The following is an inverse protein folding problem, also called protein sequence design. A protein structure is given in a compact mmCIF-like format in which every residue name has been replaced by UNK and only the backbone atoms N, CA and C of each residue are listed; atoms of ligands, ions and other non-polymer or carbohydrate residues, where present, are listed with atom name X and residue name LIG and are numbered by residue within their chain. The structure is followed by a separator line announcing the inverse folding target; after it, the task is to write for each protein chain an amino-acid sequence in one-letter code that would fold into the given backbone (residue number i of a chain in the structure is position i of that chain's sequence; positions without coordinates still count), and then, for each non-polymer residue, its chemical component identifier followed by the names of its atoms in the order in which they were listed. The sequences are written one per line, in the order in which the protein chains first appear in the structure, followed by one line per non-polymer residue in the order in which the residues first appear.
data_IF_955930926870
#
_entry.id   IF_955930926870
#
_cell.length_a   1.000
_cell.length_b   1.000
_cell.length_c   1.000
_cell.angle_alpha   90.00
_cell.angle_beta   90.00
_cell.angle_gamma   90.00
#
_symmetry.space_group_name_H-M   'P 1'
#
loop_
_entity.id
_entity.type
_entity.pdbx_description
1 polymer ?
#
# COMPACT_ATOMS: atom_id res chain seq x y z
N UNK A 1 8.83 0.96 -15.95
CA UNK A 1 7.76 0.67 -14.99
C UNK A 1 7.45 1.87 -14.07
N UNK A 2 6.55 2.10 -13.81
CA UNK A 2 6.14 2.91 -11.98
C UNK A 2 5.64 2.22 -10.86
N UNK A 3 6.00 2.61 -9.75
CA UNK A 3 5.52 1.44 -8.66
C UNK A 3 5.12 2.47 -7.68
N UNK A 4 4.31 1.83 -7.07
CA UNK A 4 3.76 2.60 -5.64
C UNK A 4 3.79 1.52 -4.42
N UNK A 5 3.83 1.91 -3.26
CA UNK A 5 3.60 1.34 -2.15
C UNK A 5 2.62 1.94 -0.91
N UNK A 6 1.93 1.04 -1.09
CA UNK A 6 1.43 1.27 0.84
C UNK A 6 1.59 0.59 1.48
N UNK A 7 2.44 1.31 3.29
CA UNK A 7 3.06 0.96 4.13
C UNK A 7 2.07 1.44 5.31
N UNK A 8 2.09 0.55 6.51
CA UNK A 8 1.32 0.37 7.27
C UNK A 8 1.53 0.00 8.25
N UNK A 9 1.70 0.68 9.67
CA UNK A 9 2.67 0.18 11.03
C UNK A 9 1.63 0.17 11.77
N UNK A 10 1.83 -0.87 12.78
CA UNK A 10 0.61 -0.98 14.09
C UNK A 10 1.75 -1.65 14.97
N UNK A 11 1.16 -1.68 16.49
CA UNK A 11 1.66 -2.31 17.02
C UNK A 11 2.45 -3.64 16.98
N UNK A 12 1.04 -4.58 15.98
CA UNK A 12 1.42 -5.67 16.04
C UNK A 12 1.68 -5.88 14.26
N UNK A 13 2.79 -7.04 13.90
CA UNK A 13 2.72 -7.13 12.23
C UNK A 13 1.64 -7.59 11.49
N UNK A 14 1.06 -8.61 12.55
CA UNK A 14 -0.59 -9.21 12.07
C UNK A 14 -1.55 -8.37 11.57
N UNK A 15 -1.54 -7.06 11.95
CA UNK A 15 -2.96 -6.14 12.13
C UNK A 15 -1.92 -5.20 10.66
N UNK A 16 -1.30 -5.04 10.74
CA UNK A 16 -0.43 -4.04 9.42
C UNK A 16 -0.91 -5.03 8.25
N UNK A 17 -0.27 -6.35 8.76
CA UNK A 17 -0.92 -7.52 7.12
C UNK A 17 -2.10 -7.81 6.87
N UNK A 18 -2.39 -7.93 7.99
CA UNK A 18 -4.35 -7.82 7.78
C UNK A 18 -5.08 -6.56 7.18
N UNK A 19 -4.27 -5.20 7.63
CA UNK A 19 -4.39 -4.12 6.74
C UNK A 19 -4.32 -4.33 5.28
N UNK A 20 -3.02 -4.71 5.44
CA UNK A 20 -2.94 -4.46 3.63
C UNK A 20 -3.62 -5.40 2.81
N UNK A 21 -4.06 -6.69 3.66
CA UNK A 21 -4.38 -7.62 2.19
C UNK A 21 -6.01 -7.31 2.29
N UNK A 22 -6.50 -6.47 3.18
CA UNK A 22 -8.31 -6.17 3.45
C UNK A 22 -7.80 -5.14 2.11
N UNK A 23 -6.72 -3.81 1.57
CA UNK A 23 -6.51 -3.01 0.97
C UNK A 23 -6.54 -3.85 -0.31
N UNK A 24 -5.74 -4.89 -0.50
CA UNK A 24 -5.59 -5.27 -2.06
C UNK A 24 -6.62 -5.77 -2.50
N UNK A 25 -7.84 -6.35 -1.60
CA UNK A 25 -9.04 -6.38 -1.96
C UNK A 25 -10.19 -5.59 -2.53
N UNK A 26 -9.61 -4.25 -1.77
CA UNK A 26 -10.79 -3.26 -1.83
C UNK A 26 -11.42 -2.84 -3.48
N UNK A 27 -10.76 -2.58 -4.69
CA UNK A 27 -10.74 -2.28 -5.68
C UNK A 27 -9.74 -3.55 -6.44
N UNK A 28 -10.77 -3.50 -7.46
CA UNK A 28 -10.17 -4.66 -8.11
C UNK A 28 -9.06 -3.77 -9.24
N UNK A 29 -8.07 -4.57 -9.09
CA UNK A 29 -6.83 -3.85 -10.19
C UNK A 29 -6.86 -3.55 -11.89
N UNK A 30 -6.89 -2.67 -12.51
CA UNK A 30 -6.94 -2.70 -13.89
C UNK A 30 -6.30 -3.15 -14.64
N UNK A 31 -7.07 -3.95 -16.25
CA UNK A 31 -5.52 -4.46 -16.23
C UNK A 31 -3.89 -3.66 -16.61
N UNK A 32 -3.42 -4.06 -16.72
CA UNK A 32 -1.53 -3.29 -16.87
C UNK A 32 -1.17 -2.65 -14.94
N UNK A 33 -2.08 -3.02 -14.46
CA UNK A 33 -1.85 -2.97 -12.46
C UNK A 33 -1.95 -3.93 -12.21
N UNK A 34 -0.63 -3.87 -11.13
CA UNK A 34 -0.44 -5.34 -10.28
C UNK A 34 -0.21 -4.94 -9.15
N UNK A 35 -0.53 -6.20 -8.31
CA UNK A 35 -0.77 -5.67 -6.96
C UNK A 35 -0.12 -6.97 -6.51
N UNK A 36 1.28 -7.09 -5.73
CA UNK A 36 1.77 -7.98 -4.96
C UNK A 36 1.35 -7.99 -3.46
N UNK A 37 1.67 -9.11 -3.17
CA UNK A 37 1.22 -9.95 -2.32
C UNK A 37 2.13 -9.00 -0.93
N UNK A 38 1.15 -8.63 0.60
CA UNK A 38 1.60 -7.70 1.56
C UNK A 38 2.75 -8.46 1.57
N UNK A 39 3.81 -7.85 2.26
CA UNK A 39 5.54 -8.51 3.14
C UNK A 39 5.69 -7.16 4.59
N UNK A 40 6.16 -8.09 5.06
CA UNK A 40 7.12 -6.91 6.12
C UNK A 40 8.40 -6.18 5.47
N UNK A 41 7.84 -5.06 5.93
CA UNK A 41 9.19 -4.26 5.57
C UNK A 41 10.52 -4.39 6.12
N UNK A 42 11.33 -4.23 5.23
CA UNK A 42 12.67 -4.62 5.67
C UNK A 42 12.96 -4.27 6.95
N UNK A 43 13.35 -3.17 7.19
CA UNK A 43 13.06 -2.81 9.13
C UNK A 43 11.53 -2.96 9.50
N UNK A 44 11.25 -3.92 9.71
CA UNK A 44 10.00 -4.40 10.65
C UNK A 44 9.56 -3.49 11.48
N UNK A 45 10.45 -3.25 12.51
CA UNK A 45 10.07 -2.49 13.77
C UNK A 45 10.97 -1.36 13.92
N UNK A 46 10.04 -0.45 14.30
CA UNK A 46 10.46 1.20 14.88
C UNK A 46 9.65 1.68 15.69
N UNK A 47 10.25 2.77 16.61
CA UNK A 47 9.65 3.03 17.80
C UNK A 47 8.69 1.97 18.07
N UNK A 48 8.67 0.58 18.39
CA UNK A 48 7.71 -0.27 19.18
C UNK A 48 6.57 -0.36 18.30
N UNK A 49 6.41 0.07 16.44
CA UNK A 49 5.56 -0.15 15.70
C UNK A 49 6.35 -1.13 14.92
N UNK A 50 5.57 -2.30 14.38
CA UNK A 50 5.71 -3.13 13.32
C UNK A 50 5.01 -2.74 11.82
N UNK A 51 5.74 -2.63 10.86
CA UNK A 51 5.87 -1.59 9.61
C UNK A 51 5.50 -3.21 8.25
N UNK A 52 4.43 -2.92 7.96
CA UNK A 52 4.58 -3.79 6.41
C UNK A 52 4.18 -3.01 5.30
N UNK A 53 4.37 -3.26 4.31
CA UNK A 53 4.02 -2.63 3.21
C UNK A 53 3.75 -3.87 1.87
N UNK A 54 2.15 -3.11 1.01
CA UNK A 54 2.04 -3.55 -0.51
C UNK A 54 2.50 -3.07 -1.45
N UNK A 55 3.20 -3.89 -2.56
CA UNK A 55 3.80 -3.08 -3.84
C UNK A 55 2.88 -3.09 -4.86
N UNK A 56 2.73 -2.00 -5.59
CA UNK A 56 2.10 -2.06 -6.84
C UNK A 56 2.92 -1.27 -8.32
N UNK A 57 2.97 -1.88 -9.13
CA UNK A 57 3.34 -1.92 -10.10
C UNK A 57 2.55 -1.92 -11.50
N UNK A 58 3.34 -0.82 -12.50
CA UNK A 58 2.51 -0.91 -13.37
C UNK A 58 2.88 -0.22 -14.48
N UNK A 59 3.20 -0.46 -15.71
CA UNK A 59 3.72 0.11 -17.29
C UNK A 59 2.81 1.35 -17.52
N UNK A 60 1.68 1.84 -17.24
CA UNK A 60 1.60 2.77 -17.48
C UNK A 60 0.82 3.91 -16.16
N UNK A 61 1.95 4.61 -16.08
CA UNK A 61 1.46 6.19 -15.07
C UNK A 61 0.24 6.22 -15.27
N UNK A 62 -0.36 6.60 -16.19
CA UNK A 62 -1.98 7.20 -15.97
C UNK A 62 -2.55 6.20 -15.50
N UNK A 63 -2.50 5.08 -15.55
CA UNK A 63 -3.73 3.71 -15.55
C UNK A 63 -2.94 3.43 -13.73
N UNK A 64 -1.78 3.72 -13.28
CA UNK A 64 -1.65 3.62 -12.13
C UNK A 64 -2.11 4.74 -10.86
N UNK A 65 -1.51 5.46 -11.52
CA UNK A 65 -2.27 7.19 -11.07
C UNK A 65 -3.85 6.75 -10.44
N UNK A 66 -4.59 6.40 -11.84
CA UNK A 66 -6.17 6.47 -11.87
C UNK A 66 -6.72 5.41 -10.46
N UNK A 67 -5.83 3.93 -10.91
CA UNK A 67 -6.32 3.43 -9.77
C UNK A 67 -5.60 3.87 -8.41
N UNK A 68 -4.76 4.40 -8.07
CA UNK A 68 -4.36 4.78 -6.74
C UNK A 68 -5.70 6.10 -6.17
N UNK A 69 -6.02 6.90 -7.11
CA UNK A 69 -6.77 7.74 -7.12
C UNK A 69 -8.45 7.03 -6.22
N UNK A 70 -8.64 6.16 -6.68
CA UNK A 70 -9.68 5.04 -6.97
C UNK A 70 -9.51 4.45 -5.84
N UNK A 71 -8.49 3.35 -5.29
CA UNK A 71 -8.03 3.27 -4.56
C UNK A 71 -7.84 3.87 -2.74
N UNK A 72 -7.43 4.75 -2.74
CA UNK A 72 -7.03 5.81 -1.65
C UNK A 72 -8.27 6.37 -1.10
N UNK A 73 -9.13 6.82 -2.22
CA UNK A 73 -10.84 7.36 -1.60
C UNK A 73 -11.51 6.11 -1.38
N UNK A 74 -11.49 4.49 -1.61
CA UNK A 74 -11.84 3.15 -1.37
C UNK A 74 -10.97 3.47 0.76
N UNK A 75 -9.69 3.81 0.57
CA UNK A 75 -9.40 3.13 2.17
C UNK A 75 -10.07 3.93 3.00
N UNK A 76 -9.87 3.28 4.48
CA UNK A 76 -11.10 4.11 5.67
C UNK A 76 -9.46 5.19 5.81
N UNK A 77 -10.15 6.38 6.22
CA UNK A 77 -9.30 7.31 6.87
C UNK A 77 -8.72 7.19 7.89
N UNK A 78 -9.54 6.43 8.74
CA UNK A 78 -9.21 6.10 9.82
C UNK A 78 -9.07 4.44 9.64
N UNK A 79 -7.99 3.81 9.54
CA UNK A 79 -8.08 2.40 9.19
C UNK A 79 -8.29 1.77 10.29
N UNK A 80 -8.41 0.46 10.47
CA UNK A 80 -8.72 -0.28 11.33
C UNK A 80 -8.06 0.49 12.76
N UNK A 81 -8.84 0.54 13.98
CA UNK A 81 -8.27 0.50 14.94
C UNK A 81 -6.79 0.28 15.06
N UNK A 82 -5.53 0.91 15.29
CA UNK A 82 -4.45 0.76 15.70
C UNK A 82 -3.51 0.88 14.71
N UNK A 83 -4.19 0.93 13.23
CA UNK A 83 -3.07 0.66 12.14
C UNK A 83 -3.11 2.39 11.22
N UNK A 84 -1.78 2.54 10.89
CA UNK A 84 -1.33 3.98 10.30
C UNK A 84 -0.80 3.55 9.41
N UNK A 85 -0.93 4.44 7.98
CA UNK A 85 -1.26 3.68 6.64
C UNK A 85 -0.53 5.17 5.49
N UNK A 86 0.09 5.20 4.82
CA UNK A 86 0.70 5.78 3.66
C UNK A 86 0.71 5.60 2.56
N UNK A 87 0.58 6.28 1.81
CA UNK A 87 0.90 5.56 0.25
C UNK A 87 2.18 6.37 -0.05
N UNK A 88 2.81 6.15 -0.82
CA UNK A 88 4.29 6.22 -1.59
C UNK A 88 4.17 6.25 -2.97
N UNK A 89 4.35 6.70 -3.56
CA UNK A 89 4.38 6.99 -5.25
C UNK A 89 6.17 7.03 -5.69
N UNK A 90 6.21 6.23 -6.12
CA UNK A 90 7.36 6.10 -7.12
C UNK A 90 8.24 7.22 -6.70
N UNK A 91 8.78 8.11 -6.05
CA UNK A 91 9.96 8.80 -6.73
C UNK A 91 11.13 9.06 -7.57
N UNK A 92 11.06 7.64 -8.80
CA UNK A 92 11.79 8.09 -9.30
C UNK A 92 11.03 8.61 -10.14
N UNK A 93 9.62 8.95 -10.50
CA UNK A 93 9.13 9.32 -11.31
C UNK A 93 9.16 10.87 -11.26
N UNK A 94 9.95 11.17 -10.16
CA UNK A 94 10.34 12.84 -10.02
C UNK A 94 10.93 13.06 -11.14
N UNK A 95 12.16 12.52 -11.91
CA UNK A 95 12.84 13.01 -12.64
C UNK A 95 12.64 13.42 -14.27
#
# INVERSE_FOLDING_TARGET
MHEAALRAEARKLDAAMAFLRAAAGLVAPPAGVQIFNPMPHVITRRAGLERAQLLLQSASRAALQAFLRAWCAALPASAASGVRWHLDADPIEFD
#
